data_IF_203095145957
#
_entry.id   IF_203095145957
#
_cell.length_a   1.000
_cell.length_b   1.000
_cell.length_c   1.000
_cell.angle_alpha   90.00
_cell.angle_beta   90.00
_cell.angle_gamma   90.00
#
_symmetry.space_group_name_H-M   'P 1'
#
loop_
_entity.id
_entity.type
_entity.pdbx_description
1 polymer ?
#
# COMPACT_ATOMS: atom_id res chain seq x y z
N UNK A 1 -14.48 -3.25 13.58
CA UNK A 1 -14.16 -1.49 13.37
C UNK A 1 -12.79 -1.19 13.58
N UNK A 2 -11.96 -1.95 12.33
CA UNK A 2 -10.50 -2.51 12.16
C UNK A 2 -10.43 -1.24 11.74
N UNK A 3 -10.70 -0.53 10.31
CA UNK A 3 -10.26 0.39 10.12
C UNK A 3 -9.99 1.55 10.68
N UNK A 4 -11.31 2.03 11.42
CA UNK A 4 -10.79 2.98 12.17
C UNK A 4 -9.69 3.16 13.36
N UNK A 5 -9.68 1.54 14.58
CA UNK A 5 -9.19 1.67 15.44
C UNK A 5 -7.60 1.85 14.63
N UNK A 6 -7.16 1.11 13.05
CA UNK A 6 -5.83 0.97 12.68
C UNK A 6 -5.83 2.29 12.33
N UNK A 7 -6.20 3.46 11.72
CA UNK A 7 -6.22 4.42 11.70
C UNK A 7 -5.45 5.61 12.77
N UNK A 8 -6.48 5.34 13.77
CA UNK A 8 -6.67 6.55 14.87
C UNK A 8 -5.40 5.80 16.02
N UNK A 9 -4.64 4.66 15.85
CA UNK A 9 -3.28 4.28 16.26
C UNK A 9 -2.07 5.14 15.65
N UNK A 10 -2.57 6.01 14.95
CA UNK A 10 -1.23 6.30 13.70
C UNK A 10 -1.79 8.08 13.50
N UNK A 11 -2.57 8.34 14.06
CA UNK A 11 -2.61 9.93 13.96
C UNK A 11 -2.24 10.89 14.31
N UNK A 12 -1.01 10.44 15.35
CA UNK A 12 0.00 11.18 15.83
C UNK A 12 1.06 11.19 14.43
N UNK A 13 1.29 10.87 13.65
CA UNK A 13 2.13 10.38 12.50
C UNK A 13 3.38 9.86 13.21
N UNK A 14 3.21 8.61 14.51
CA UNK A 14 4.45 8.05 14.42
C UNK A 14 4.79 7.22 13.60
N UNK A 15 6.24 7.00 13.56
CA UNK A 15 6.66 5.68 12.68
C UNK A 15 6.23 4.38 13.07
N UNK A 16 6.18 3.25 11.90
CA UNK A 16 6.23 2.13 12.57
C UNK A 16 7.33 1.64 12.77
N UNK A 17 6.85 0.66 14.06
CA UNK A 17 8.01 -0.03 14.75
C UNK A 17 8.64 -1.05 13.57
N UNK A 18 8.13 -1.79 12.64
CA UNK A 18 9.04 -2.25 12.31
C UNK A 18 7.94 -2.30 10.83
N UNK A 19 8.58 -3.43 9.21
CA UNK A 19 8.23 -3.57 8.25
C UNK A 19 6.48 -4.31 8.51
N UNK A 20 6.60 -5.64 9.15
CA UNK A 20 5.49 -6.08 10.05
C UNK A 20 4.26 -5.41 10.52
N UNK A 21 4.53 -4.25 11.23
CA UNK A 21 3.67 -2.80 11.82
C UNK A 21 2.62 -2.37 10.74
N UNK A 22 3.80 -2.22 9.42
CA UNK A 22 3.24 -1.40 8.31
C UNK A 22 2.51 -2.12 7.56
N UNK A 23 3.01 -3.13 6.94
CA UNK A 23 1.58 -4.35 6.70
C UNK A 23 0.72 -4.59 7.52
N UNK A 24 0.35 -4.83 8.66
CA UNK A 24 -0.55 -4.91 9.58
C UNK A 24 -1.44 -3.56 9.57
N UNK A 25 -0.88 -2.47 9.36
CA UNK A 25 -1.91 -0.90 9.15
C UNK A 25 -2.01 -1.33 7.34
N UNK A 26 -1.65 -1.85 6.76
CA UNK A 26 -1.99 -1.58 5.31
C UNK A 26 -3.32 -2.76 5.34
N UNK A 27 -2.97 -4.19 5.72
CA UNK A 27 -4.13 -4.65 5.96
C UNK A 27 -5.36 -4.67 6.62
N UNK A 28 -5.29 -3.53 7.91
CA UNK A 28 -6.31 -3.33 8.50
C UNK A 28 -7.28 -2.04 7.99
N UNK A 29 -6.62 -1.51 7.41
CA UNK A 29 -7.23 -0.42 6.07
C UNK A 29 -7.68 -0.52 4.83
N UNK A 30 -6.47 -1.14 3.78
CA UNK A 30 -6.39 -1.34 2.38
C UNK A 30 -7.47 -2.32 2.36
N UNK A 31 -6.78 -3.39 2.83
CA UNK A 31 -7.12 -5.08 2.39
C UNK A 31 -8.59 -5.00 2.60
N UNK A 32 -8.93 -4.36 4.18
CA UNK A 32 -10.35 -4.46 4.59
C UNK A 32 -11.67 -3.66 3.94
N UNK A 33 -11.01 -3.12 3.02
CA UNK A 33 -11.82 -2.16 2.23
C UNK A 33 -12.38 -2.78 0.85
N UNK A 34 -11.41 -3.43 0.54
CA UNK A 34 -11.30 -4.91 -0.84
C UNK A 34 -12.52 -5.89 -0.27
N UNK A 35 -11.94 -6.45 1.00
CA UNK A 35 -12.83 -7.39 1.63
C UNK A 35 -14.29 -6.67 1.73
N UNK A 36 -14.76 -5.59 2.04
CA UNK A 36 -16.10 -4.81 2.27
C UNK A 36 -16.45 -4.99 0.71
N UNK A 37 -15.52 -4.30 -0.44
CA UNK A 37 -15.93 -4.38 -1.55
C UNK A 37 -16.43 -5.64 -2.36
N UNK A 38 -15.50 -6.42 -2.10
CA UNK A 38 -15.48 -8.33 -2.17
C UNK A 38 -17.39 -8.54 -1.89
N UNK A 39 -17.20 -8.29 -0.64
CA UNK A 39 -18.63 -8.36 0.25
C UNK A 39 -19.76 -7.61 -0.35
N UNK A 40 -19.50 -7.24 -1.12
CA UNK A 40 -20.40 -6.14 -1.62
C UNK A 40 -21.31 -6.88 -2.74
N UNK A 41 -20.13 -7.42 -3.61
CA UNK A 41 -20.50 -8.33 -4.76
C UNK A 41 -21.16 -9.68 -4.42
N UNK A 42 -21.64 -10.09 -3.78
CA UNK A 42 -21.78 -11.19 -2.81
C UNK A 42 -20.76 -12.35 -3.37
N UNK A 43 -19.52 -11.85 -3.48
CA UNK A 43 -18.50 -13.01 -3.27
C UNK A 43 -17.83 -13.24 -2.05
N UNK A 44 -18.09 -15.11 -1.73
CA UNK A 44 -17.46 -15.16 -0.84
C UNK A 44 -16.33 -16.61 -0.30
N UNK A 45 -15.39 -16.34 -1.47
CA UNK A 45 -14.39 -17.37 -1.82
C UNK A 45 -13.42 -16.74 -0.95
N UNK A 46 -12.61 -17.65 0.48
CA UNK A 46 -11.58 -17.10 0.63
C UNK A 46 -10.35 -17.08 0.00
N UNK A 47 -10.48 -17.85 -1.48
CA UNK A 47 -8.82 -17.47 -2.45
C UNK A 47 -8.83 -15.65 -2.72
N UNK A 48 -10.07 -15.76 -3.05
CA UNK A 48 -10.52 -13.99 -3.54
C UNK A 48 -9.98 -12.96 -2.16
N UNK A 49 -10.35 -13.26 -1.25
CA UNK A 49 -10.52 -12.50 -0.34
C UNK A 49 -8.56 -12.64 0.42
N UNK A 50 -7.99 -13.88 0.10
CA UNK A 50 -6.31 -13.97 0.49
C UNK A 50 -5.34 -12.95 -0.57
N UNK A 51 -6.09 -12.85 -2.29
CA UNK A 51 -5.68 -12.55 -2.96
C UNK A 51 -5.84 -10.35 -2.90
N UNK A 52 -7.02 -10.44 -2.00
CA UNK A 52 -7.05 -8.85 -1.74
C UNK A 52 -6.66 -8.36 -0.91
N UNK A 53 -6.03 -9.17 0.23
CA UNK A 53 -4.84 -9.55 0.94
C UNK A 53 -3.71 -8.69 0.91
N UNK A 54 -3.25 -9.24 0.08
CA UNK A 54 -1.90 -9.42 -0.58
C UNK A 54 -1.91 -7.76 -1.57
N UNK A 55 -2.92 -7.48 -2.56
CA UNK A 55 -2.99 -6.58 -3.30
C UNK A 55 -3.52 -4.86 -2.31
N UNK A 56 -4.40 -4.82 -1.02
CA UNK A 56 -4.15 -4.24 -0.44
C UNK A 56 -2.91 -3.72 0.72
N UNK A 57 -2.48 -4.85 1.27
CA UNK A 57 -0.67 -4.98 1.81
C UNK A 57 -0.04 -3.79 0.58
N UNK A 58 0.19 -4.67 -0.65
CA UNK A 58 0.94 -3.88 -1.42
C UNK A 58 0.29 -2.30 -1.74
N UNK A 59 -1.13 -2.20 -1.78
CA UNK A 59 -1.59 -0.81 -2.43
C UNK A 59 -1.82 0.31 -0.73
N UNK A 60 -1.56 0.06 0.28
CA UNK A 60 -1.35 0.58 1.88
C UNK A 60 0.07 0.76 1.85
N UNK A 61 1.37 0.09 1.68
CA UNK A 61 2.38 -0.13 1.80
C UNK A 61 2.79 1.42 0.57
N UNK A 62 2.52 1.23 -0.71
CA UNK A 62 2.56 2.14 -1.89
C UNK A 62 1.71 3.36 -0.90
N UNK A 63 0.88 3.34 -0.50
CA UNK A 63 -0.09 4.92 -0.30
C UNK A 63 0.76 5.74 1.14
N UNK A 64 1.65 4.71 1.57
CA UNK A 64 2.41 5.78 2.75
C UNK A 64 3.52 6.17 2.23
N UNK A 65 4.26 5.15 1.35
CA UNK A 65 5.88 6.24 0.35
C UNK A 65 5.21 6.88 -0.54
N UNK A 66 4.12 7.17 -1.02
CA UNK A 66 3.32 8.15 -1.71
C UNK A 66 2.94 9.44 -1.00
N UNK A 67 2.75 9.22 0.73
CA UNK A 67 2.19 10.13 1.24
C UNK A 67 3.20 10.68 2.07
N UNK A 68 4.50 9.91 2.10
CA UNK A 68 5.74 10.50 2.88
C UNK A 68 5.92 11.90 2.90
N UNK A 69 6.22 12.48 1.87
CA UNK A 69 6.51 13.98 1.26
C UNK A 69 6.04 14.94 1.86
N UNK A 70 4.76 14.42 1.70
CA UNK A 70 3.49 15.78 2.15
C UNK A 70 4.03 15.50 3.75
N UNK A 71 4.15 14.37 4.36
CA UNK A 71 3.87 14.22 5.70
C UNK A 71 5.54 14.64 6.34
N UNK A 72 6.49 14.82 5.88
CA UNK A 72 7.69 15.15 5.99
C UNK A 72 7.98 16.54 5.77
N UNK A 73 7.09 17.48 4.88
CA UNK A 73 7.41 18.27 4.51
C UNK A 73 6.15 18.80 3.84
N UNK A 74 4.85 19.27 5.62
CA UNK A 74 3.63 19.64 5.09
C UNK A 74 3.70 21.16 4.66
N UNK A 75 2.59 21.24 3.77
CA UNK A 75 2.44 22.60 3.26
C UNK A 75 2.55 24.00 3.72
N UNK A 76 2.45 24.76 4.07
CA UNK A 76 2.18 25.82 4.85
C UNK A 76 0.34 26.03 4.70
N UNK A 77 -0.15 26.26 5.66
CA UNK A 77 -1.43 26.12 5.99
C UNK A 77 -1.97 27.14 5.20
N UNK A 78 -2.91 26.86 4.50
CA UNK A 78 -3.85 28.03 3.43
C UNK A 78 -4.49 29.04 4.22
N UNK A 79 -3.98 30.24 4.25
CA UNK A 79 -4.75 31.69 5.00
C UNK A 79 -6.33 31.52 4.35
N UNK A 80 -6.74 31.20 3.53
CA UNK A 80 -7.46 31.08 3.26
C UNK A 80 -9.00 29.76 3.17
N UNK A 81 -8.55 28.66 3.60
CA UNK A 81 -9.39 27.96 4.57
C UNK A 81 -10.52 28.77 5.47
N UNK A 82 -11.66 28.59 5.32
CA UNK A 82 -12.69 29.40 6.64
C UNK A 82 -12.77 28.96 7.85
N UNK A 83 -11.51 27.81 8.32
CA UNK A 83 -11.23 27.40 9.36
C UNK A 83 -11.01 28.44 10.86
N UNK A 84 -10.80 29.51 10.19
CA UNK A 84 -10.80 30.60 10.74
C UNK A 84 -12.39 30.97 11.62
N UNK A 85 -13.39 30.41 10.68
CA UNK A 85 -14.63 30.62 11.74
C UNK A 85 -15.02 29.89 12.59
N UNK A 86 -14.39 28.34 12.98
CA UNK A 86 -14.41 27.52 13.99
C UNK A 86 -13.97 28.08 15.80
N UNK A 87 -12.80 29.29 15.48
CA UNK A 87 -12.73 29.58 16.88
C UNK A 87 -10.91 28.76 17.51
N UNK A 88 -11.10 27.74 16.92
CA UNK A 88 -9.93 27.07 17.38
C UNK A 88 -8.29 27.86 16.68
N UNK A 89 -7.94 29.08 17.56
CA UNK A 89 -6.88 29.23 17.73
C UNK A 89 -5.75 27.67 17.57
N UNK A 90 -5.54 27.30 16.69
CA UNK A 90 -3.88 26.69 16.64
C UNK A 90 -3.32 27.37 17.03
N UNK A 91 -3.21 27.37 18.34
CA UNK A 91 -1.65 27.87 18.82
C UNK A 91 -0.20 27.39 17.72
N UNK A 92 0.24 28.02 17.06
CA UNK A 92 1.64 27.46 16.61
C UNK A 92 2.45 27.67 18.03
N UNK A 93 2.45 27.12 19.09
CA UNK A 93 3.64 27.31 19.64
C UNK A 93 4.87 27.49 18.93
N UNK A 94 5.90 27.77 19.32
CA UNK A 94 7.52 27.55 19.39
C UNK A 94 8.14 27.02 18.21
N UNK A 95 7.42 25.50 18.33
CA UNK A 95 7.80 24.08 17.78
C UNK A 95 6.74 24.10 16.32
N UNK A 96 6.90 24.79 15.61
CA UNK A 96 6.80 24.70 14.04
C UNK A 96 6.25 22.90 13.66
N UNK A 97 5.04 22.77 12.86
CA UNK A 97 4.82 21.65 12.96
C UNK A 97 5.89 20.83 12.24
N UNK A 98 6.54 19.70 12.91
CA UNK A 98 7.06 19.01 12.98
C UNK A 98 7.40 17.75 11.74
N UNK A 99 7.77 17.60 10.36
CA UNK A 99 7.74 16.65 9.93
C UNK A 99 7.71 15.20 10.49
N UNK A 100 7.37 14.47 9.94
CA UNK A 100 7.52 13.25 10.50
C UNK A 100 7.89 12.27 9.41
N UNK A 101 8.73 10.97 9.86
CA UNK A 101 9.23 10.24 9.13
C UNK A 101 8.21 8.65 8.89
N UNK A 102 7.48 8.84 8.40
CA UNK A 102 6.48 7.33 8.82
C UNK A 102 7.31 6.25 7.82
N UNK A 103 8.28 5.71 7.85
CA UNK A 103 9.37 4.61 7.74
C UNK A 103 9.57 3.57 8.27
N UNK A 104 9.69 2.11 8.34
CA UNK A 104 9.72 1.18 9.55
C UNK A 104 10.90 1.54 9.93
N UNK A 105 10.63 2.12 11.38
CA UNK A 105 11.97 1.95 12.73
C UNK A 105 13.24 0.66 11.99
N UNK A 106 12.76 0.04 12.04
CA UNK A 106 13.88 -1.74 11.75
C UNK A 106 14.14 -1.38 10.22
N UNK A 107 13.98 -0.70 9.18
CA UNK A 107 14.14 -0.29 8.08
C UNK A 107 15.33 0.84 7.87
N UNK A 108 14.61 1.60 8.96
CA UNK A 108 15.81 2.73 8.99
C UNK A 108 16.35 2.86 9.77
N UNK A 109 16.94 2.17 10.92
CA UNK A 109 18.18 1.32 11.66
C UNK A 109 18.90 1.01 10.58
N UNK A 110 18.79 -0.30 9.43
CA UNK A 110 19.35 -1.03 9.00
C UNK A 110 20.03 -0.43 7.51
N UNK A 111 19.55 0.71 7.04
CA UNK A 111 19.39 1.86 6.47
C UNK A 111 20.65 2.92 6.79
N UNK A 112 20.57 2.81 7.89
CA UNK A 112 21.25 3.40 8.60
C UNK A 112 20.69 5.15 8.52
N UNK A 113 19.23 5.04 8.07
CA UNK A 113 18.17 6.73 7.79
C UNK A 113 18.20 7.20 9.65
N UNK A 114 18.67 8.54 9.59
CA UNK A 114 18.08 9.70 10.98
C UNK A 114 16.84 10.33 10.46
N UNK A 115 16.01 10.31 10.63
CA UNK A 115 14.83 10.72 10.61
C UNK A 115 14.74 12.96 10.24
N UNK A 116 15.94 12.88 11.49
CA UNK A 116 16.61 14.06 11.52
C UNK A 116 17.39 14.53 10.38
N UNK A 117 18.02 14.00 9.98
CA UNK A 117 18.75 14.52 8.12
C UNK A 117 17.54 14.12 7.09
N UNK A 118 16.15 13.10 7.56
CA UNK A 118 15.68 13.65 6.31
C UNK A 118 15.13 14.54 6.11
N UNK A 119 14.60 15.55 7.73
CA UNK A 119 14.02 16.16 7.48
C UNK A 119 14.42 17.56 7.54
N UNK A 120 15.63 17.79 7.40
CA UNK A 120 17.04 18.79 6.99
C UNK A 120 17.19 18.61 5.68
N UNK A 121 17.90 17.34 4.96
CA UNK A 121 17.80 17.35 3.36
C UNK A 121 17.12 16.74 2.68
N UNK A 122 16.05 16.10 2.81
CA UNK A 122 15.17 15.56 2.01
C UNK A 122 15.68 14.82 1.00
N UNK A 123 15.33 14.51 -0.28
CA UNK A 123 16.06 13.51 -0.73
C UNK A 123 17.71 13.31 -0.60
N UNK A 124 18.69 14.14 -0.06
CA UNK A 124 20.29 13.74 0.17
C UNK A 124 20.65 13.16 1.24
N UNK A 125 19.46 12.92 2.01
CA UNK A 125 19.81 12.05 3.61
C UNK A 125 20.73 11.02 3.09
N UNK A 126 21.29 10.38 3.93
CA UNK A 126 22.12 9.15 3.69
C UNK A 126 20.86 7.66 3.88
N UNK A 127 21.10 7.16 3.27
CA UNK A 127 19.99 5.61 3.57
C UNK A 127 18.69 5.65 2.89
N UNK A 128 18.71 7.02 2.97
CA UNK A 128 16.81 7.01 2.62
C UNK A 128 16.67 6.28 1.36
N UNK A 129 17.21 6.39 0.52
CA UNK A 129 16.88 5.47 -1.01
C UNK A 129 17.22 3.87 -0.48
N UNK A 130 17.71 3.25 0.08
CA UNK A 130 17.67 2.04 0.05
C UNK A 130 16.83 2.09 1.32
N UNK A 131 16.27 2.59 2.26
CA UNK A 131 15.31 2.13 3.06
C UNK A 131 13.85 2.31 2.55
N UNK A 132 13.78 3.33 1.22
CA UNK A 132 12.22 3.29 0.53
C UNK A 132 12.55 2.04 -0.01
N UNK A 133 13.59 1.23 -1.06
CA UNK A 133 13.71 0.53 -1.73
C UNK A 133 13.33 -0.95 -0.83
N UNK A 134 13.88 -1.22 0.30
CA UNK A 134 13.24 -2.22 0.72
C UNK A 134 11.43 -2.32 1.12
N UNK A 135 11.19 -0.89 1.16
CA UNK A 135 9.75 -0.82 1.30
C UNK A 135 9.23 -1.03 0.21
N UNK A 136 9.62 -0.19 -1.14
CA UNK A 136 8.70 -0.51 -2.11
C UNK A 136 9.25 -1.92 -2.80
N UNK A 137 10.09 -2.90 -2.10
CA UNK A 137 10.61 -3.82 -2.72
C UNK A 137 9.08 -5.27 -2.01
N UNK A 138 8.94 -4.72 -0.75
CA UNK A 138 8.49 -5.76 -0.01
C UNK A 138 6.66 -5.48 -1.02
N UNK A 139 5.88 -4.27 -1.09
CA UNK A 139 5.11 -3.82 -1.89
C UNK A 139 4.81 -4.49 -3.25
N UNK A 140 6.12 -4.46 -3.97
CA UNK A 140 6.39 -5.24 -5.55
C UNK A 140 6.03 -6.74 -5.05
N UNK A 141 6.57 -7.17 -3.73
CA UNK A 141 6.41 -8.81 -3.99
C UNK A 141 5.20 -9.37 -3.26
N UNK A 142 4.31 -8.55 -2.25
CA UNK A 142 2.73 -9.07 -2.41
C UNK A 142 1.94 -8.85 -3.72
N UNK A 143 2.74 -8.13 -4.88
CA UNK A 143 2.01 -7.69 -6.30
C UNK A 143 2.70 -9.21 -7.04
N UNK A 144 3.64 -9.65 -6.73
CA UNK A 144 3.97 -10.51 -7.38
C UNK A 144 3.11 -11.51 -7.22
N UNK A 145 3.20 -12.23 -5.99
CA UNK A 145 2.09 -13.34 -5.25
C UNK A 145 0.88 -13.07 -5.54
N UNK A 146 0.04 -11.53 -5.52
CA UNK A 146 -1.43 -11.21 -6.11
C UNK A 146 -1.38 -12.02 -7.70
N UNK A 147 -0.22 -11.71 -8.35
CA UNK A 147 -0.11 -11.78 -9.72
C UNK A 147 -0.11 -13.85 -9.92
N UNK A 148 0.53 -14.43 -9.14
CA UNK A 148 0.85 -15.74 -8.98
C UNK A 148 -0.58 -16.39 -8.69
N UNK A 149 -0.91 -16.26 -7.47
CA UNK A 149 -2.30 -16.77 -6.99
C UNK A 149 -3.34 -16.51 -7.72
N UNK A 150 -3.63 -14.99 -8.83
CA UNK A 150 -4.42 -15.00 -9.74
C UNK A 150 -4.54 -15.67 -11.20
N UNK A 151 -3.37 -16.01 -11.42
CA UNK A 151 -3.27 -17.14 -12.31
C UNK A 151 -3.12 -18.55 -12.42
N UNK A 152 -3.06 -19.21 -10.67
CA UNK A 152 -3.23 -20.34 -10.72
C UNK A 152 -4.79 -20.38 -10.07
N UNK A 153 -5.16 -19.48 -9.78
CA UNK A 153 -7.18 -19.42 -9.94
C UNK A 153 -7.96 -19.53 -11.08
N UNK A 154 -7.32 -18.75 -11.97
CA UNK A 154 -8.01 -19.01 -13.64
C UNK A 154 -7.46 -20.38 -13.95
N UNK A 155 -6.36 -20.77 -13.63
CA UNK A 155 -6.22 -22.54 -14.29
C UNK A 155 -6.92 -23.34 -13.34
N UNK A 156 -7.65 -23.12 -12.14
CA UNK A 156 -8.57 -23.71 -11.53
C UNK A 156 -7.98 -24.63 -10.56
N UNK A 157 -6.69 -23.86 -10.15
CA UNK A 157 -5.16 -24.33 -9.12
C UNK A 157 -5.71 -23.84 -7.93
N UNK A 158 -5.20 -24.86 -6.91
CA UNK A 158 -5.37 -23.78 -5.35
C UNK A 158 -5.14 -22.35 -5.29
N UNK A 159 -5.29 -21.47 -4.45
CA UNK A 159 -4.44 -20.27 -4.14
C UNK A 159 -3.52 -20.37 -3.72
N UNK A 160 -2.88 -21.59 -3.02
CA UNK A 160 -1.45 -21.48 -2.88
C UNK A 160 -0.43 -21.03 -3.32
N UNK A 161 0.85 -20.25 -2.95
CA UNK A 161 1.93 -19.86 -3.30
C UNK A 161 3.33 -20.25 -2.76
N UNK A 162 3.97 -20.58 -3.48
CA UNK A 162 5.58 -21.16 -3.25
C UNK A 162 6.14 -19.96 -2.64
N UNK A 163 6.43 -18.72 -2.56
CA UNK A 163 6.94 -17.89 -2.29
C UNK A 163 6.51 -17.64 -0.44
N UNK A 164 7.08 -18.18 0.39
CA UNK A 164 7.18 -17.80 1.44
C UNK A 164 8.42 -17.44 1.96
N UNK A 165 7.91 -15.90 2.44
CA UNK A 165 9.17 -14.79 2.61
C UNK A 165 9.24 -15.33 4.49
N UNK A 166 10.91 -14.86 4.78
CA UNK A 166 10.51 -15.96 6.13
C UNK A 166 9.98 -14.99 7.26
N UNK A 167 9.23 -15.08 7.57
CA UNK A 167 8.26 -15.05 8.81
C UNK A 167 6.84 -14.97 8.56
N UNK A 168 6.53 -15.46 7.22
CA UNK A 168 4.40 -15.63 6.80
C UNK A 168 5.22 -17.29 6.88
N UNK A 169 4.18 -17.73 7.95
CA UNK A 169 3.61 -19.12 7.78
C UNK A 169 3.43 -19.51 7.23
N UNK A 170 3.21 -20.52 5.83
CA UNK A 170 2.41 -21.17 4.62
C UNK A 170 1.06 -21.56 5.05
N UNK A 171 -0.16 -20.65 4.62
CA UNK A 171 -1.30 -21.43 4.71
C UNK A 171 -1.68 -22.57 3.30
N UNK A 172 -1.33 -23.59 3.97
CA UNK A 172 -2.16 -24.78 3.59
C UNK A 172 -3.52 -24.36 3.30
N UNK A 173 -4.23 -23.58 2.38
CA UNK A 173 -6.06 -24.14 2.38
C UNK A 173 -6.45 -25.22 1.75
N UNK A 174 -7.10 -26.08 3.02
CA UNK A 174 -7.49 -27.01 2.60
C UNK A 174 -8.83 -26.74 1.77
N UNK A 175 -8.61 -27.49 0.35
CA UNK A 175 -9.52 -27.81 -0.82
C UNK A 175 -11.17 -27.62 -0.01
N UNK A 176 -11.34 -26.42 -0.44
CA UNK A 176 -12.58 -26.11 -0.10
C UNK A 176 -13.53 -26.92 -1.74
N UNK A 177 -14.53 -28.21 -1.01
CA UNK A 177 -15.25 -28.79 -2.06
C UNK A 177 -15.81 -28.12 -3.08
N UNK A 178 -15.72 -26.68 -3.17
CA UNK A 178 -16.44 -25.80 -4.20
C UNK A 178 -15.46 -26.58 -5.47
N UNK A 179 -16.68 -26.60 -6.56
CA UNK A 179 -16.24 -27.13 -8.08
C UNK A 179 -15.39 -26.14 -8.62
N UNK A 180 -13.96 -26.50 -9.18
CA UNK A 180 -13.02 -25.29 -9.66
C UNK A 180 -13.86 -24.35 -10.75
N UNK A 181 -15.34 -25.00 -11.04
CA UNK A 181 -15.75 -23.87 -12.43
C UNK A 181 -16.57 -22.38 -11.36
N UNK A 182 -16.49 -22.86 -10.09
CA UNK A 182 -16.99 -21.42 -9.27
C UNK A 182 -16.21 -20.43 -8.87
N UNK A 183 -14.99 -20.29 -8.58
CA UNK A 183 -14.00 -20.46 -8.27
C UNK A 183 -13.52 -19.20 -9.44
N UNK A 184 -13.02 -19.50 -10.72
CA UNK A 184 -13.12 -18.99 -11.58
C UNK A 184 -13.85 -18.00 -11.90
N UNK A 185 -15.41 -18.17 -11.79
CA UNK A 185 -16.22 -17.60 -12.39
C UNK A 185 -16.36 -16.17 -11.35
N UNK A 186 -16.00 -16.63 -9.45
CA UNK A 186 -16.24 -15.87 -8.82
C UNK A 186 -14.83 -14.44 -8.76
N UNK A 187 -13.98 -14.95 -9.27
CA UNK A 187 -12.30 -14.46 -10.17
C UNK A 187 -12.72 -13.03 -10.99
N UNK A 188 -13.44 -13.46 -11.69
CA UNK A 188 -14.16 -12.62 -12.79
C UNK A 188 -14.90 -11.57 -12.06
N UNK A 189 -16.23 -12.14 -11.79
CA UNK A 189 -16.58 -10.93 -11.32
C UNK A 189 -16.47 -10.17 -10.13
N UNK A 190 -15.24 -10.64 -9.22
CA UNK A 190 -14.47 -9.57 -8.34
C UNK A 190 -13.58 -9.27 -8.97
N UNK A 191 -12.86 -9.33 -10.18
CA UNK A 191 -12.11 -8.59 -10.93
C UNK A 191 -11.99 -7.50 -10.78
N UNK A 192 -12.80 -6.73 -10.57
CA UNK A 192 -12.97 -5.10 -11.12
C UNK A 192 -12.54 -4.97 -10.00
N UNK A 193 -12.38 -5.11 -8.14
CA UNK A 193 -12.02 -5.01 -6.85
C UNK A 193 -10.55 -4.91 -7.11
N UNK A 194 -10.08 -5.83 -8.06
CA UNK A 194 -8.63 -6.22 -7.78
C UNK A 194 -7.54 -5.61 -8.37
N UNK A 195 -8.23 -4.54 -9.59
CA UNK A 195 -7.72 -3.61 -10.36
C UNK A 195 -6.78 -2.16 -9.65
N UNK A 196 -6.78 -2.28 -8.31
CA UNK A 196 -6.03 -1.32 -7.56
C UNK A 196 -4.59 -1.54 -7.89
N UNK A 197 -4.25 -3.02 -7.77
CA UNK A 197 -3.05 -3.18 -8.33
C UNK A 197 -2.48 -3.01 -9.62
N UNK A 198 -3.42 -2.64 -10.63
CA UNK A 198 -2.82 -2.14 -11.84
C UNK A 198 -2.23 -0.85 -11.71
N UNK A 199 -2.91 0.42 -10.66
CA UNK A 199 -2.46 1.33 -10.06
C UNK A 199 -1.35 1.94 -9.36
N UNK A 200 -1.09 0.55 -8.23
CA UNK A 200 0.00 0.10 -7.63
C UNK A 200 1.14 -0.06 -8.28
N UNK A 201 1.05 -1.28 -8.97
CA UNK A 201 2.28 -1.61 -9.77
C UNK A 201 2.75 -0.48 -10.57
N UNK A 202 1.62 0.33 -11.37
CA UNK A 202 2.21 1.39 -12.08
C UNK A 202 3.30 2.51 -11.22
N UNK A 203 2.28 2.91 -9.97
CA UNK A 203 3.35 3.72 -9.04
C UNK A 203 4.74 3.30 -8.64
N UNK A 204 4.72 2.12 -8.53
CA UNK A 204 6.21 1.43 -7.88
C UNK A 204 7.28 1.32 -9.46
N UNK A 205 6.71 1.11 -10.37
CA UNK A 205 7.33 1.23 -11.20
C UNK A 205 8.05 2.95 -11.46
N UNK A 206 7.32 3.49 -11.57
CA UNK A 206 7.98 5.08 -11.86
C UNK A 206 8.95 5.33 -10.51
N UNK A 207 8.44 4.89 -9.25
CA UNK A 207 9.25 4.65 -7.86
C UNK A 207 10.80 4.47 -8.46
N UNK A 208 10.62 2.82 -9.13
CA UNK A 208 11.79 2.54 -9.58
C UNK A 208 12.92 3.19 -10.57
N UNK A 209 12.20 3.98 -11.35
CA UNK A 209 12.86 4.32 -12.75
C UNK A 209 13.30 6.21 -11.77
N UNK A 210 12.35 6.56 -10.86
CA UNK A 210 13.23 7.69 -10.18
C UNK A 210 14.08 7.55 -9.43
N UNK A 211 14.53 6.23 -9.33
CA UNK A 211 15.95 5.63 -8.39
C UNK A 211 15.63 5.98 -6.42
N UNK A 212 14.09 5.66 -6.38
CA UNK A 212 13.51 5.51 -5.47
C UNK A 212 13.51 6.62 -4.28
N UNK A 213 14.05 7.36 -5.40
CA UNK A 213 13.79 9.24 -4.95
C UNK A 213 12.21 9.76 -4.74
N UNK A 214 11.61 9.54 -3.88
CA UNK A 214 10.08 9.76 -3.17
C UNK A 214 9.64 11.36 -3.58
N UNK A 215 11.02 12.35 -3.46
CA UNK A 215 10.88 13.81 -3.29
C UNK A 215 10.55 13.77 -4.73
N UNK A 216 10.44 13.32 -5.98
CA UNK A 216 11.08 13.56 -7.28
C UNK A 216 8.97 14.16 -7.84
N UNK A 217 9.40 15.37 -8.33
CA UNK A 217 8.02 15.85 -8.43
C UNK A 217 6.60 14.83 -9.28
N UNK A 218 7.62 13.96 -10.19
CA UNK A 218 7.50 13.42 -11.02
C UNK A 218 6.25 12.49 -10.77
N UNK A 219 6.78 12.00 -9.54
CA UNK A 219 5.87 10.78 -8.55
C UNK A 219 4.85 11.81 -8.49
N UNK A 220 4.25 12.82 -8.52
CA UNK A 220 3.11 13.79 -7.51
C UNK A 220 2.60 13.67 -8.98
N UNK A 221 2.49 13.64 -10.10
CA UNK A 221 1.96 13.83 -11.19
C UNK A 221 1.02 12.67 -11.78
N UNK A 222 0.20 12.89 -12.18
CA UNK A 222 -1.06 12.05 -12.62
C UNK A 222 -0.42 10.89 -13.91
N UNK A 223 -0.95 9.33 -13.03
CA UNK A 223 -0.41 8.61 -14.89
C UNK A 223 -1.36 8.75 -15.38
N UNK A 224 -0.69 8.84 -16.60
CA UNK A 224 -1.91 9.37 -17.88
C UNK A 224 -1.75 8.02 -18.72
N UNK A 225 -1.32 7.16 -18.44
CA UNK A 225 -1.41 5.69 -19.02
C UNK A 225 -1.94 4.72 -18.21
N UNK A 226 -2.46 5.05 -17.17
CA UNK A 226 -3.47 4.19 -15.88
C UNK A 226 -4.79 3.89 -16.73
N UNK A 227 -5.33 4.96 -17.27
CA UNK A 227 -6.99 4.22 -17.90
C UNK A 227 -6.64 3.45 -19.17
N UNK A 228 -5.76 3.49 -20.06
CA UNK A 228 -5.25 2.47 -21.13
C UNK A 228 -4.69 0.96 -20.36
N UNK A 229 -4.16 0.96 -19.29
CA UNK A 229 -3.27 -0.05 -18.82
C UNK A 229 -4.51 -0.90 -17.94
N UNK A 230 -5.24 0.18 -17.47
CA UNK A 230 -6.55 -0.42 -16.36
C UNK A 230 -7.77 -1.28 -17.36
N UNK A 231 -7.96 -0.68 -18.49
CA UNK A 231 -8.85 -1.18 -19.58
C UNK A 231 -7.82 -2.75 -20.29
N UNK A 232 -6.53 -3.02 -20.22
CA UNK A 232 -6.04 -3.93 -20.88
C UNK A 232 -5.94 -4.89 -19.73
N UNK A 233 -5.70 -4.40 -18.59
CA UNK A 233 -5.42 -4.95 -17.51
C UNK A 233 -7.43 -6.46 -17.08
N UNK A 234 -8.20 -5.41 -17.88
CA UNK A 234 -9.66 -5.73 -17.12
C UNK A 234 -9.74 -6.80 -18.45
N UNK A 235 -9.60 -6.54 -19.50
CA UNK A 235 -9.79 -7.03 -21.06
C UNK A 235 -8.98 -8.24 -20.76
N UNK A 236 -7.85 -8.54 -20.29
CA UNK A 236 -7.12 -9.67 -20.29
C UNK A 236 -7.14 -10.25 -19.12
N UNK A 237 -7.67 -9.48 -18.00
CA UNK A 237 -7.36 -10.64 -16.77
C UNK A 237 -6.83 -10.78 -16.35
N UNK A 238 -5.80 -9.80 -16.35
CA UNK A 238 -4.20 -9.98 -15.93
C UNK A 238 -3.80 -9.09 -15.27
N UNK A 239 -2.93 -8.70 -13.82
CA UNK A 239 -2.63 -7.54 -13.09
C UNK A 239 -1.38 -7.02 -13.19
#
# INVERSE_FOLDING_TARGET
MKIISAREMYMDNRPYTNLEALENYAENTYSTLMYLTLASLPLHSLSLDHLASHIGKATGIAAILRGLPLIAFPPPPNHHSNNAALGGKISVGPGGRHGAVLLPLDVMAEAGVKEEEVLRQGAAAAGLKDAIFRVATRANDHLITAGEMLKNLQQGKAAGHDFEYEGEEGHDYAESSSTDHTQAEEVERGFGVLMQAVATKLWLQRLEKADFDIFKPELRLREWKLPWKAYLAYRRKKL
#
